data_IF_811269175181
#
_entry.id   IF_811269175181
#
_cell.length_a   1.000
_cell.length_b   1.000
_cell.length_c   1.000
_cell.angle_alpha   90.00
_cell.angle_beta   90.00
_cell.angle_gamma   90.00
#
_symmetry.space_group_name_H-M   'P 1'
#
loop_
_entity.id
_entity.type
_entity.pdbx_description
1 polymer ?
#
# COMPACT_ATOMS: atom_id res chain seq x y z
N UNK A 1 -19.58 -25.05 -3.95
CA UNK A 1 -19.50 -24.10 -4.38
C UNK A 1 -18.75 -22.91 -3.59
N UNK A 2 -17.75 -22.31 -3.65
CA UNK A 2 -17.04 -21.04 -2.65
C UNK A 2 -16.95 -20.12 -3.68
N UNK A 3 -18.04 -19.06 -3.88
CA UNK A 3 -18.10 -18.33 -4.70
C UNK A 3 -17.88 -16.92 -3.82
N UNK A 4 -17.25 -15.89 -4.34
CA UNK A 4 -17.21 -14.22 -3.65
C UNK A 4 -16.82 -13.80 -2.03
N UNK A 5 -15.30 -13.50 -2.57
CA UNK A 5 -15.29 -12.38 -1.89
C UNK A 5 -13.52 -12.62 -1.06
N UNK A 6 -12.52 -12.48 -2.19
CA UNK A 6 -11.17 -12.51 -2.19
C UNK A 6 -10.67 -11.35 -1.87
N UNK A 7 -10.31 -10.48 -0.57
CA UNK A 7 -10.06 -9.01 -0.83
C UNK A 7 -8.15 -9.17 -0.88
N UNK A 8 -7.70 -7.99 -1.67
CA UNK A 8 -6.62 -7.67 -2.25
C UNK A 8 -6.52 -6.58 -0.93
N UNK A 9 -5.34 -6.32 -1.00
CA UNK A 9 -4.51 -5.19 -0.08
C UNK A 9 -3.27 -4.67 0.00
N UNK A 10 -2.57 -3.85 -0.41
CA UNK A 10 -1.13 -3.46 -0.02
C UNK A 10 -1.24 -2.84 1.57
N UNK A 11 0.08 -3.10 2.21
CA UNK A 11 0.32 -2.36 3.17
C UNK A 11 1.91 -2.25 3.02
N UNK A 12 2.27 -0.75 3.65
CA UNK A 12 3.77 -0.65 3.69
C UNK A 12 3.98 -0.87 5.76
N UNK A 13 4.94 -1.53 5.98
CA UNK A 13 5.05 -1.56 6.95
C UNK A 13 6.87 -1.41 7.00
N UNK A 14 7.44 -1.27 7.92
CA UNK A 14 9.64 -0.79 8.90
C UNK A 14 9.61 -1.58 10.50
N UNK A 15 10.61 -1.60 10.63
CA UNK A 15 10.88 -1.62 12.15
C UNK A 15 10.51 -0.55 12.79
N UNK A 16 10.60 0.73 11.85
CA UNK A 16 9.49 1.75 13.15
C UNK A 16 7.97 1.52 13.47
N UNK A 17 7.16 1.19 12.39
CA UNK A 17 6.14 0.84 12.59
C UNK A 17 5.08 0.33 11.24
N UNK A 18 4.08 0.63 11.62
CA UNK A 18 2.95 0.24 10.22
C UNK A 18 2.85 1.59 9.36
N UNK A 19 2.73 2.18 8.10
CA UNK A 19 2.26 3.05 7.32
C UNK A 19 0.56 2.33 7.18
N UNK A 20 0.40 2.77 5.66
CA UNK A 20 -0.81 2.55 5.30
C UNK A 20 -1.30 1.66 4.73
N UNK A 21 -2.79 0.78 4.69
CA UNK A 21 -3.21 0.24 4.69
C UNK A 21 -4.23 -0.03 3.41
N UNK A 22 -4.38 -0.02 2.51
CA UNK A 22 -5.36 0.14 0.78
C UNK A 22 -5.67 -1.16 0.60
N UNK A 23 -6.92 -0.97 0.42
CA UNK A 23 -8.01 -1.86 -0.16
C UNK A 23 -7.88 -1.87 -2.02
N UNK A 24 -7.74 -3.04 -2.85
CA UNK A 24 -7.43 -3.32 -3.75
C UNK A 24 -8.89 -4.16 -4.14
N UNK A 25 -9.32 -3.25 -5.12
CA UNK A 25 -10.89 -3.89 -5.47
C UNK A 25 -11.00 -4.22 -6.69
N UNK A 26 -9.77 -4.57 -7.47
CA UNK A 26 -9.86 -5.42 -8.81
C UNK A 26 -8.18 -6.17 -8.54
N UNK A 27 -8.19 -6.89 -9.68
CA UNK A 27 -7.14 -7.47 -10.09
C UNK A 27 -5.65 -6.37 -9.90
N UNK A 28 -4.91 -6.65 -9.63
CA UNK A 28 -3.97 -6.15 -9.37
C UNK A 28 -2.73 -5.87 -10.52
N UNK A 29 -3.00 -5.20 -11.76
CA UNK A 29 -1.86 -5.05 -12.01
C UNK A 29 -0.69 -4.25 -12.32
N UNK A 30 0.02 -4.15 -13.39
CA UNK A 30 1.17 -3.60 -13.11
C UNK A 30 1.25 -1.75 -12.61
N UNK A 31 -0.23 -1.44 -13.41
CA UNK A 31 -0.34 0.15 -13.38
C UNK A 31 -1.14 0.38 -12.31
N UNK A 32 -1.72 -0.56 -11.40
CA UNK A 32 -2.84 -0.22 -10.92
C UNK A 32 -1.98 -0.31 -9.44
N UNK A 33 -0.55 -1.10 -9.44
CA UNK A 33 0.47 -1.03 -8.14
C UNK A 33 1.20 0.41 -8.41
N UNK A 34 1.42 0.83 -9.42
CA UNK A 34 2.02 2.28 -9.34
C UNK A 34 0.87 2.89 -8.90
N UNK A 35 -0.30 2.99 -8.99
CA UNK A 35 -1.15 4.03 -8.79
C UNK A 35 -1.23 3.97 -7.40
N UNK A 36 -1.26 2.82 -6.53
CA UNK A 36 -1.19 2.43 -5.59
C UNK A 36 0.24 3.21 -4.80
N UNK A 37 1.00 2.48 -5.10
CA UNK A 37 2.40 3.95 -4.63
C UNK A 37 2.40 5.12 -4.87
N UNK A 38 1.76 5.76 -5.90
CA UNK A 38 1.71 6.97 -6.13
C UNK A 38 1.04 7.64 -5.27
N UNK A 39 0.08 7.01 -4.44
CA UNK A 39 -1.29 7.68 -3.66
C UNK A 39 -0.81 7.33 -1.98
N UNK A 40 0.11 6.41 -1.51
CA UNK A 40 -0.13 6.15 -0.60
C UNK A 40 1.21 5.45 0.03
N UNK A 41 2.36 5.52 -0.60
CA UNK A 41 3.99 5.93 -0.46
C UNK A 41 4.49 6.58 0.37
N UNK A 42 4.31 7.77 0.09
CA UNK A 42 4.34 9.49 0.38
C UNK A 42 3.93 9.30 2.12
N UNK A 43 2.38 8.76 2.23
CA UNK A 43 2.06 9.52 3.06
C UNK A 43 2.39 8.12 4.30
N UNK A 44 2.37 7.32 3.62
CA UNK A 44 2.76 5.88 4.50
C UNK A 44 4.54 6.31 5.16
N UNK A 45 5.19 6.70 4.43
CA UNK A 45 6.80 7.18 4.98
C UNK A 45 6.84 8.38 5.97
N UNK A 46 5.86 9.37 5.51
CA UNK A 46 5.51 10.37 6.75
C UNK A 46 5.15 9.75 8.28
N UNK A 47 3.87 8.68 8.19
CA UNK A 47 3.90 8.56 9.15
C UNK A 47 4.49 7.01 9.96
N UNK A 48 5.67 7.11 8.67
CA UNK A 48 6.65 6.08 9.53
C UNK A 48 7.99 7.33 10.22
N UNK A 49 7.98 8.43 9.76
CA UNK A 49 9.00 9.06 10.03
C UNK A 49 9.97 9.01 9.13
N UNK A 50 10.14 8.33 7.98
CA UNK A 50 11.35 8.36 7.18
C UNK A 50 11.65 8.95 5.63
N UNK A 51 10.24 10.22 5.93
CA UNK A 51 10.28 11.51 5.02
C UNK A 51 11.76 12.25 4.69
N UNK A 52 12.89 11.75 5.61
CA UNK A 52 14.40 12.45 5.34
C UNK A 52 15.59 11.80 4.45
N UNK A 53 14.93 10.36 4.21
CA UNK A 53 15.73 9.62 3.47
C UNK A 53 15.05 8.54 2.23
N UNK A 54 14.31 9.68 1.49
CA UNK A 54 13.57 9.49 0.03
C UNK A 54 14.47 10.39 -0.79
N UNK A 55 15.48 9.59 -1.78
CA UNK A 55 16.03 10.55 -2.60
C UNK A 55 15.76 11.55 -3.34
#
# INVERSE_FOLDING_TARGET
KYGDGNIMVWGCFTWSGIGNLARIESVMTAEGYIDVLCENLKESLLKLGLENNLP
#
